data_IF_040317621963
#
_entry.id   IF_040317621963
#
_cell.length_a   1.000
_cell.length_b   1.000
_cell.length_c   1.000
_cell.angle_alpha   90.00
_cell.angle_beta   90.00
_cell.angle_gamma   90.00
#
_symmetry.space_group_name_H-M   'P 1'
#
loop_
_entity.id
_entity.type
_entity.pdbx_description
1 polymer ?
#
# COMPACT_ATOMS: atom_id res chain seq x y z
N UNK A 1 22.24 20.51 -23.49
CA UNK A 1 21.75 19.49 -23.38
C UNK A 1 21.03 19.48 -21.85
N UNK A 2 19.59 20.06 -22.41
CA UNK A 2 18.44 21.08 -20.95
C UNK A 2 18.28 20.24 -20.14
N UNK A 3 18.71 19.83 -19.36
CA UNK A 3 18.33 18.88 -17.82
C UNK A 3 16.93 19.49 -17.51
N UNK A 4 16.16 18.48 -17.74
CA UNK A 4 14.33 18.78 -17.34
C UNK A 4 14.18 18.75 -15.80
N UNK A 5 14.20 19.46 -15.40
CA UNK A 5 13.82 20.04 -14.06
C UNK A 5 12.23 19.19 -13.69
N UNK A 6 12.65 17.93 -13.30
CA UNK A 6 11.56 16.81 -13.00
C UNK A 6 10.80 17.56 -11.71
N UNK A 7 9.52 17.95 -12.30
CA UNK A 7 8.19 18.67 -11.12
C UNK A 7 8.38 17.80 -10.50
N UNK A 8 8.87 17.97 -9.11
CA UNK A 8 8.54 17.07 -7.65
C UNK A 8 7.02 16.99 -7.95
N UNK A 9 6.20 15.55 -7.42
CA UNK A 9 4.57 15.69 -7.09
C UNK A 9 4.36 14.98 -7.92
N UNK A 10 4.68 14.78 -8.43
CA UNK A 10 3.42 14.26 -10.28
C UNK A 10 3.24 12.70 -9.92
N UNK A 11 1.90 12.34 -10.15
CA UNK A 11 1.41 10.93 -10.32
C UNK A 11 2.09 10.48 -11.51
N UNK A 12 3.34 10.08 -11.32
CA UNK A 12 3.99 9.22 -12.68
C UNK A 12 3.98 8.11 -13.16
N UNK A 13 2.77 6.91 -12.33
CA UNK A 13 2.36 5.55 -12.78
C UNK A 13 1.35 5.44 -11.82
N UNK A 14 0.09 4.88 -12.10
CA UNK A 14 -1.09 4.23 -11.76
C UNK A 14 -1.01 2.68 -11.98
N UNK A 15 -1.42 2.19 -10.89
CA UNK A 15 -0.84 0.88 -10.73
C UNK A 15 -2.30 0.33 -10.39
N UNK A 16 -3.40 -0.54 -11.15
CA UNK A 16 -4.32 -1.28 -10.93
C UNK A 16 -3.91 -2.44 -10.43
N UNK A 17 -5.01 -2.72 -9.51
CA UNK A 17 -4.63 -3.63 -8.17
C UNK A 17 -5.81 -4.57 -8.39
N UNK A 18 -6.11 -6.19 -8.19
CA UNK A 18 -7.09 -6.99 -8.22
C UNK A 18 -7.41 -7.13 -6.60
N UNK A 19 -8.08 -6.83 -6.29
CA UNK A 19 -8.45 -6.84 -4.43
C UNK A 19 -9.13 -8.19 -4.25
N UNK A 20 -8.20 -8.94 -3.84
CA UNK A 20 -8.69 -10.35 -3.09
C UNK A 20 -8.82 -9.97 -1.86
N UNK A 21 -9.81 -10.53 -0.85
CA UNK A 21 -9.75 -11.04 0.37
C UNK A 21 -8.62 -12.21 1.26
N UNK A 22 -7.94 -10.80 1.85
CA UNK A 22 -7.21 -11.43 2.56
C UNK A 22 -6.95 -11.11 4.30
N UNK A 23 -5.72 -11.89 4.70
CA UNK A 23 -5.40 -10.99 6.34
C UNK A 23 -4.44 -10.15 6.30
N UNK A 24 -4.48 -9.28 7.18
CA UNK A 24 -2.99 -8.19 7.09
C UNK A 24 -1.91 -9.06 6.55
N UNK A 25 -1.69 -9.85 7.87
CA UNK A 25 -0.44 -10.86 7.52
C UNK A 25 0.14 -11.24 6.23
N UNK A 26 -0.92 -12.24 5.56
CA UNK A 26 -1.05 -12.27 4.01
C UNK A 26 -0.99 -10.81 3.10
N UNK A 27 -0.87 -9.75 3.69
CA UNK A 27 -0.74 -8.74 2.78
C UNK A 27 0.64 -7.91 3.12
N UNK A 28 1.25 -8.10 4.68
CA UNK A 28 2.63 -8.05 4.75
C UNK A 28 3.57 -9.03 4.24
N UNK A 29 3.17 -10.10 3.66
CA UNK A 29 4.31 -11.08 2.94
C UNK A 29 4.54 -10.65 1.58
N UNK A 30 3.26 -10.40 0.94
CA UNK A 30 2.89 -9.66 -0.58
C UNK A 30 3.66 -8.32 -0.78
N UNK A 31 3.74 -7.87 0.52
CA UNK A 31 4.42 -6.39 0.44
C UNK A 31 5.81 -6.36 -0.02
N UNK A 32 6.42 -7.43 1.29
CA UNK A 32 8.02 -7.70 1.23
C UNK A 32 8.07 -8.24 0.03
N UNK A 33 7.84 -9.59 -0.70
CA UNK A 33 7.61 -9.86 -1.49
C UNK A 33 8.04 -9.37 -3.27
N UNK A 34 7.40 -8.39 -2.88
CA UNK A 34 7.10 -7.10 -4.38
C UNK A 34 8.17 -5.82 -3.74
N UNK A 35 8.78 -5.95 -2.42
CA UNK A 35 9.96 -5.02 -2.22
C UNK A 35 9.03 -3.68 -1.93
N UNK A 36 7.69 -3.44 -1.72
CA UNK A 36 6.83 -1.97 -1.38
C UNK A 36 6.83 -1.81 0.14
N UNK A 37 6.78 -0.57 0.04
CA UNK A 37 6.38 0.16 1.65
C UNK A 37 4.94 0.25 2.08
N UNK A 38 4.04 -0.13 1.29
CA UNK A 38 2.52 -0.11 1.71
C UNK A 38 2.14 -1.14 0.49
N UNK A 39 1.07 -2.11 1.30
CA UNK A 39 -0.38 -2.98 0.50
C UNK A 39 -1.72 -2.39 0.63
N UNK A 40 -2.11 -2.40 0.00
CA UNK A 40 -3.79 -2.12 -0.33
C UNK A 40 -4.58 -3.51 -0.22
N UNK A 41 -5.06 -3.50 0.56
CA UNK A 41 -5.93 -5.16 0.80
C UNK A 41 -7.51 -5.15 0.57
N UNK A 42 -8.47 -5.84 0.82
CA UNK A 42 -9.43 -6.60 0.79
C UNK A 42 -9.53 -7.24 1.88
N UNK A 43 -9.53 -6.82 3.72
CA UNK A 43 -9.51 -7.24 4.74
C UNK A 43 -11.07 -8.56 4.85
N UNK A 44 -10.43 -9.47 4.57
CA UNK A 44 -11.33 -10.86 4.60
C UNK A 44 -12.41 -11.01 6.14
N UNK A 45 -11.46 -10.28 7.06
CA UNK A 45 -12.81 -10.27 8.19
C UNK A 45 -13.72 -9.32 8.36
N UNK A 46 -13.49 -8.18 8.32
CA UNK A 46 -14.36 -6.82 7.70
C UNK A 46 -14.76 -6.61 6.46
N UNK A 47 -14.25 -7.02 5.64
CA UNK A 47 -15.08 -6.76 4.50
C UNK A 47 -14.28 -5.39 3.86
N UNK A 48 -13.45 -4.72 4.35
CA UNK A 48 -13.15 -3.46 3.95
C UNK A 48 -11.78 -3.45 3.64
N UNK A 49 -11.81 -2.37 2.81
CA UNK A 49 -9.97 -1.76 2.34
C UNK A 49 -9.40 -1.49 3.51
N UNK A 50 -8.03 -1.77 3.85
CA UNK A 50 -7.39 -1.38 4.19
C UNK A 50 -6.27 -1.57 3.55
N UNK A 51 -4.99 -0.79 4.40
CA UNK A 51 -3.59 -0.42 3.81
C UNK A 51 -2.79 -0.74 4.96
N UNK A 52 -1.56 -1.94 4.73
CA UNK A 52 -0.45 -1.95 5.46
C UNK A 52 0.77 -1.68 4.90
N UNK A 53 1.34 -0.92 6.19
CA UNK A 53 2.54 -0.22 5.39
C UNK A 53 3.83 -0.67 6.31
N UNK A 54 4.76 0.14 6.32
CA UNK A 54 6.23 -0.83 6.91
C UNK A 54 6.67 0.86 7.44
N UNK A 55 6.45 1.53 8.99
CA UNK A 55 6.86 1.76 10.17
C UNK A 55 8.86 2.48 9.55
N UNK A 56 9.00 3.55 9.88
CA UNK A 56 10.14 3.39 10.42
C UNK A 56 11.20 3.17 11.30
N UNK A 57 10.66 2.75 12.20
CA UNK A 57 10.76 1.75 13.80
C UNK A 57 10.94 0.10 12.94
N UNK A 58 10.48 -0.37 12.15
CA UNK A 58 10.93 -1.65 11.31
C UNK A 58 9.34 -2.52 11.41
N UNK A 59 8.80 -1.85 12.58
CA UNK A 59 7.09 -2.59 12.92
C UNK A 59 6.02 -2.05 11.42
N UNK A 60 4.96 -2.80 11.85
CA UNK A 60 3.83 -2.72 10.36
C UNK A 60 2.68 -1.51 10.87
N UNK A 61 2.49 -0.86 10.68
CA UNK A 61 0.98 -0.31 10.63
C UNK A 61 0.26 -0.57 9.27
N UNK A 62 -1.64 -0.83 10.56
CA UNK A 62 -2.65 -0.69 9.65
C UNK A 62 -3.35 0.35 9.43
N UNK A 63 -3.94 1.10 8.35
CA UNK A 63 -4.78 2.04 7.49
C UNK A 63 -6.26 1.21 7.71
N UNK A 64 -7.26 1.83 8.51
CA UNK A 64 -8.43 1.46 8.14
C UNK A 64 -9.19 2.72 8.10
N UNK A 65 -9.74 2.96 6.82
CA UNK A 65 -10.82 3.76 6.79
C UNK A 65 -12.16 3.79 7.60
N UNK A 66 -12.51 4.77 8.32
CA UNK A 66 -13.68 5.35 8.68
C UNK A 66 -14.44 5.68 8.00
N UNK A 67 -15.69 4.88 8.14
CA UNK A 67 -16.56 6.16 7.34
C UNK A 67 -16.61 7.14 8.18
N UNK A 68 -16.99 8.70 7.98
CA UNK A 68 -17.50 9.49 8.29
C UNK A 68 -19.40 9.96 8.71
#
# INVERSE_FOLDING_TARGET
>A
VAEEEEEEGRIVRTKLIDLKPMSAEEAIEQMELLGHNFFVLLNAETNDINVVYKRLDGNYGLLVPARA
#
